data_IF_143478892731
#
_entry.id   IF_143478892731
#
_cell.length_a   1.000
_cell.length_b   1.000
_cell.length_c   1.000
_cell.angle_alpha   90.00
_cell.angle_beta   90.00
_cell.angle_gamma   90.00
#
_symmetry.space_group_name_H-M   'P 1'
#
loop_
_entity.id
_entity.type
_entity.pdbx_description
1 polymer ?
#
# COMPACT_ATOMS: atom_id res chain seq x y z
N UNK A 1 7.69 15.58 -28.53
CA UNK A 1 7.23 15.49 -28.20
C UNK A 1 6.80 14.66 -27.39
N UNK A 2 6.53 14.36 -27.16
CA UNK A 2 6.57 15.36 -25.87
C UNK A 2 5.64 13.93 -25.59
N UNK A 3 5.63 13.87 -25.58
CA UNK A 3 5.30 13.43 -24.98
C UNK A 3 4.56 12.95 -24.42
N UNK A 4 4.48 12.29 -23.91
CA UNK A 4 4.47 12.28 -23.13
C UNK A 4 3.24 12.12 -22.14
N UNK A 5 3.81 11.66 -22.64
CA UNK A 5 3.37 11.36 -21.97
C UNK A 5 2.43 10.74 -20.92
N UNK A 6 2.70 10.12 -21.61
CA UNK A 6 2.24 10.21 -21.28
C UNK A 6 2.00 9.67 -20.16
N UNK A 7 2.39 8.99 -20.88
CA UNK A 7 2.58 8.68 -19.31
C UNK A 7 1.29 8.18 -18.73
N UNK A 8 0.62 8.79 -18.69
CA UNK A 8 -0.25 8.87 -18.58
C UNK A 8 -1.33 8.07 -18.50
N UNK A 9 -0.59 7.17 -19.62
CA UNK A 9 -1.91 6.33 -19.31
C UNK A 9 -1.94 5.45 -17.93
N UNK A 10 -0.87 5.48 -17.54
CA UNK A 10 -0.55 4.34 -16.51
C UNK A 10 -0.62 5.17 -15.29
N UNK A 11 -0.95 6.81 -15.35
CA UNK A 11 -0.93 7.44 -14.45
C UNK A 11 -1.86 7.09 -13.67
N UNK A 12 -3.23 6.71 -14.31
CA UNK A 12 -3.88 6.43 -12.97
C UNK A 12 -3.80 4.93 -11.98
N UNK A 13 -2.77 4.14 -12.29
CA UNK A 13 -2.81 3.28 -11.41
C UNK A 13 -1.40 3.73 -10.69
N UNK A 14 -0.95 4.47 -10.60
CA UNK A 14 0.44 4.99 -9.93
C UNK A 14 0.35 5.92 -9.13
N UNK A 15 0.30 6.24 -7.96
CA UNK A 15 0.41 7.55 -7.56
C UNK A 15 2.02 7.69 -6.44
N UNK A 16 2.68 7.92 -6.39
CA UNK A 16 3.50 8.12 -5.48
C UNK A 16 3.61 9.40 -4.75
N UNK A 17 2.47 10.25 -4.58
CA UNK A 17 2.30 11.18 -3.94
C UNK A 17 1.84 11.12 -2.52
N UNK A 18 0.53 10.30 -2.22
CA UNK A 18 0.24 10.13 -0.86
C UNK A 18 0.99 8.76 -0.40
N UNK A 19 1.87 7.88 -1.02
CA UNK A 19 3.01 7.36 -0.25
C UNK A 19 4.36 8.10 -0.03
N UNK A 20 4.35 9.15 -0.57
CA UNK A 20 5.46 10.09 -0.38
C UNK A 20 5.53 10.97 1.22
N UNK A 21 4.31 11.15 1.27
CA UNK A 21 3.62 11.91 2.41
C UNK A 21 3.07 11.11 3.28
N UNK A 22 3.34 9.99 3.43
CA UNK A 22 2.18 9.17 4.45
C UNK A 22 3.25 7.96 4.85
N UNK A 23 4.21 7.66 3.99
CA UNK A 23 5.12 6.18 3.99
C UNK A 23 6.16 6.76 5.42
N UNK A 24 6.16 5.96 6.38
CA UNK A 24 7.48 6.16 7.48
C UNK A 24 7.79 4.86 6.84
N UNK A 25 9.74 4.65 6.75
CA UNK A 25 10.29 3.98 6.47
C UNK A 25 10.82 3.69 8.41
N UNK A 26 10.73 2.40 8.46
CA UNK A 26 10.87 1.78 9.82
C UNK A 26 12.14 0.96 10.01
N UNK A 27 12.10 0.03 10.67
CA UNK A 27 13.47 -0.29 10.62
C UNK A 27 14.28 -1.03 10.07
N UNK A 28 15.15 -0.89 9.57
CA UNK A 28 16.00 -2.05 8.55
C UNK A 28 16.09 -1.14 7.28
N UNK A 29 15.27 -0.27 7.09
CA UNK A 29 15.52 0.76 5.59
C UNK A 29 16.13 2.08 6.12
N UNK A 30 17.19 2.91 5.27
CA UNK A 30 17.59 3.79 5.15
C UNK A 30 17.25 4.79 4.87
N UNK A 31 17.18 6.10 5.21
CA UNK A 31 16.52 7.47 4.74
C UNK A 31 16.91 7.46 3.24
N UNK A 32 18.19 7.00 3.01
CA UNK A 32 18.86 7.19 1.62
C UNK A 32 17.91 6.18 0.56
N UNK A 33 16.96 5.15 1.27
CA UNK A 33 15.99 4.69 -0.08
C UNK A 33 14.45 4.86 0.22
N UNK A 34 13.93 5.91 1.37
CA UNK A 34 12.87 6.26 0.46
C UNK A 34 12.18 6.36 -0.65
N UNK A 35 12.94 6.99 -2.16
CA UNK A 35 13.07 7.39 -3.20
C UNK A 35 12.02 6.03 -3.73
N UNK A 36 13.15 5.19 -3.55
CA UNK A 36 13.06 3.70 -4.77
C UNK A 36 12.00 3.09 -3.94
N UNK A 37 11.57 3.23 -2.25
CA UNK A 37 10.28 2.65 -1.58
C UNK A 37 9.46 3.02 -2.11
N UNK A 38 9.00 4.64 -2.25
CA UNK A 38 7.83 5.12 -3.08
C UNK A 38 7.34 4.82 -3.98
N UNK A 39 8.59 5.04 -5.04
CA UNK A 39 8.30 4.55 -6.53
C UNK A 39 7.95 2.86 -6.78
N UNK A 40 8.12 1.91 -5.92
CA UNK A 40 8.02 0.39 -5.85
C UNK A 40 6.85 0.40 -5.35
N UNK A 41 6.31 1.22 -4.04
CA UNK A 41 4.76 1.56 -3.75
C UNK A 41 4.09 2.21 -4.25
N UNK A 42 4.14 2.96 -5.61
CA UNK A 42 3.31 3.85 -6.36
C UNK A 42 1.75 3.06 -6.73
N UNK A 43 1.76 2.03 -6.77
CA UNK A 43 0.52 1.78 -7.68
C UNK A 43 0.01 1.40 -6.22
N UNK A 44 0.02 1.02 -4.95
CA UNK A 44 -0.87 1.30 -3.66
C UNK A 44 -1.18 2.76 -3.42
N UNK A 45 -0.63 3.95 -3.99
CA UNK A 45 -1.38 5.46 -3.53
C UNK A 45 -2.39 5.87 -4.50
N UNK A 46 -2.81 5.01 -5.38
CA UNK A 46 -4.01 4.85 -6.13
C UNK A 46 -4.64 4.59 -5.57
N UNK A 47 -4.86 3.63 -5.09
CA UNK A 47 -5.97 2.61 -3.81
C UNK A 47 -5.94 3.49 -3.31
N UNK A 48 -5.27 4.47 -2.16
CA UNK A 48 -5.31 4.95 -1.14
C UNK A 48 -5.97 6.47 -1.15
N UNK A 49 -6.17 6.49 -2.53
CA UNK A 49 -6.29 8.43 -2.83
C UNK A 49 -8.39 8.47 -2.83
N UNK A 50 -8.47 7.04 -2.50
CA UNK A 50 -10.14 7.73 -2.14
C UNK A 50 -10.32 7.36 -0.56
N UNK A 51 -9.12 7.82 0.34
CA UNK A 51 -9.21 7.97 1.58
C UNK A 51 -8.91 9.38 1.87
N UNK A 52 -8.71 10.33 2.74
CA UNK A 52 -8.36 11.21 2.80
C UNK A 52 -6.98 11.05 3.50
N UNK A 53 -5.93 12.40 2.93
CA UNK A 53 -4.61 11.92 3.62
C UNK A 53 -4.79 11.58 4.66
N UNK A 54 -5.43 12.50 5.49
CA UNK A 54 -5.07 13.13 6.81
C UNK A 54 -5.58 11.61 7.55
N UNK A 55 -5.80 10.57 7.13
CA UNK A 55 -6.50 9.51 7.83
C UNK A 55 -5.83 7.97 7.25
N UNK A 56 -4.93 8.53 6.13
CA UNK A 56 -3.93 7.30 6.04
C UNK A 56 -2.46 7.51 6.33
N UNK A 57 -1.97 6.20 7.62
CA UNK A 57 -0.65 5.77 7.82
C UNK A 57 0.06 4.82 6.92
N UNK A 58 1.14 5.15 6.50
CA UNK A 58 1.92 3.75 6.16
C UNK A 58 3.09 3.49 6.50
N UNK A 59 3.54 2.29 7.12
CA UNK A 59 4.95 2.11 7.74
C UNK A 59 5.47 0.65 7.25
N UNK A 60 6.92 0.40 6.56
CA UNK A 60 7.55 -0.23 6.25
C UNK A 60 8.93 -0.55 7.20
N UNK A 61 9.11 -2.12 7.19
CA UNK A 61 10.31 -2.38 8.21
C UNK A 61 10.89 -3.76 7.55
N UNK A 62 11.98 -3.69 7.61
CA UNK A 62 12.63 -5.37 7.54
C UNK A 62 13.36 -5.74 8.70
N UNK A 63 13.00 -7.27 8.83
CA UNK A 63 14.29 -7.80 9.98
C UNK A 63 15.04 -8.67 9.25
N UNK A 64 15.89 -8.50 9.62
CA UNK A 64 16.87 -9.62 9.48
C UNK A 64 17.83 -9.30 7.88
N UNK A 65 17.76 -8.24 6.89
CA UNK A 65 18.25 -7.96 6.38
C UNK A 65 19.36 -8.19 5.91
N UNK A 66 18.60 -9.52 4.54
CA UNK A 66 19.86 -10.22 3.71
C UNK A 66 20.33 -11.51 4.24
N UNK A 67 19.86 -11.68 5.68
CA UNK A 67 19.75 -13.12 6.33
C UNK A 67 18.61 -13.87 6.11
N UNK A 68 19.14 -15.06 6.62
CA UNK A 68 18.25 -16.21 6.23
C UNK A 68 16.76 -15.78 6.78
N UNK A 69 16.35 -15.09 8.04
CA UNK A 69 14.90 -14.79 8.52
C UNK A 69 14.52 -13.91 7.59
N UNK A 70 15.02 -12.93 6.64
CA UNK A 70 14.59 -11.79 6.11
C UNK A 70 13.06 -11.63 6.47
N UNK A 71 12.51 -10.11 6.68
CA UNK A 71 10.97 -10.25 6.52
C UNK A 71 10.47 -9.12 6.26
N UNK A 72 10.04 -8.49 5.49
CA UNK A 72 9.80 -7.32 5.09
C UNK A 72 7.88 -7.20 5.68
N UNK A 73 7.58 -6.21 6.62
CA UNK A 73 6.34 -5.91 6.75
C UNK A 73 6.10 -4.49 6.26
N UNK A 74 4.66 -4.68 5.92
CA UNK A 74 4.27 -2.92 5.24
C UNK A 74 2.75 -3.29 6.00
N UNK A 75 2.51 -2.26 7.08
CA UNK A 75 1.49 -1.51 7.59
C UNK A 75 0.24 -0.63 7.42
N UNK A 76 -0.64 -0.66 7.37
CA UNK A 76 -1.34 0.51 6.97
C UNK A 76 -2.79 0.83 7.77
N UNK A 77 -2.35 2.08 8.07
CA UNK A 77 -4.08 2.13 8.85
C UNK A 77 -4.31 3.09 8.67
N UNK A 78 -6.19 3.05 8.55
CA UNK A 78 -6.87 3.90 7.81
C UNK A 78 -7.90 4.34 9.17
N UNK A 79 -7.74 5.81 9.20
CA UNK A 79 -8.30 6.28 10.49
C UNK A 79 -10.12 6.53 10.33
N UNK A 80 -10.89 5.63 10.18
CA UNK A 80 -12.07 6.06 9.13
C UNK A 80 -13.21 5.14 10.41
N UNK A 81 -14.30 4.91 10.14
CA UNK A 81 -15.22 4.02 11.03
C UNK A 81 -15.58 3.17 10.17
N UNK A 82 -15.61 1.98 10.34
CA UNK A 82 -14.63 1.68 11.07
C UNK A 82 -13.14 1.79 10.62
N UNK A 83 -12.58 1.68 11.77
CA UNK A 83 -11.37 2.14 11.84
C UNK A 83 -10.43 0.53 10.92
N UNK A 84 -9.18 0.83 9.88
CA UNK A 84 -8.92 -0.02 9.15
C UNK A 84 -7.15 -0.55 9.66
N UNK A 85 -6.80 -1.60 9.69
CA UNK A 85 -5.62 -1.78 10.04
C UNK A 85 -5.15 -3.11 9.32
N UNK A 86 -4.56 -2.74 8.13
CA UNK A 86 -3.96 -4.06 7.08
C UNK A 86 -2.13 -4.33 7.37
N UNK A 87 -2.17 -5.38 6.96
CA UNK A 87 -0.85 -5.83 7.57
C UNK A 87 -0.59 -6.67 6.26
N UNK A 88 0.52 -6.68 5.73
CA UNK A 88 1.23 -7.74 4.52
C UNK A 88 2.86 -8.05 4.97
N UNK A 89 3.23 -9.20 4.69
CA UNK A 89 4.44 -9.52 5.25
C UNK A 89 4.85 -10.25 4.07
N UNK A 90 6.46 -10.28 3.83
CA UNK A 90 7.08 -10.96 2.71
C UNK A 90 8.70 -11.01 3.24
N UNK A 91 8.51 -12.65 2.76
CA UNK A 91 10.25 -13.14 3.37
C UNK A 91 11.04 -13.96 2.05
N UNK A 92 10.69 -12.85 0.77
CA UNK A 92 11.79 -12.99 -0.60
C UNK A 92 12.61 -12.18 0.27
N UNK A 93 13.74 -13.72 -0.38
CA UNK A 93 14.80 -12.91 -0.06
C UNK A 93 15.64 -11.48 -0.73
N UNK A 94 15.22 -11.30 -1.72
CA UNK A 94 15.21 -10.04 -2.80
C UNK A 94 14.47 -8.73 -1.88
N UNK A 95 15.22 -8.13 -1.70
CA UNK A 95 14.06 -6.90 -1.17
C UNK A 95 13.21 -6.10 -2.17
N UNK A 96 13.93 -5.79 -3.18
CA UNK A 96 12.78 -5.47 -4.64
C UNK A 96 11.52 -6.36 -4.29
N UNK A 97 11.54 -7.44 -4.44
CA UNK A 97 10.78 -8.20 -4.74
C UNK A 97 9.93 -8.06 -3.73
N UNK A 98 10.53 -8.62 -2.38
CA UNK A 98 9.80 -8.36 -1.44
C UNK A 98 8.16 -7.30 -1.03
N UNK A 99 9.68 -5.91 -1.36
CA UNK A 99 8.24 -4.99 -1.42
C UNK A 99 7.39 -4.92 -2.52
N UNK A 100 7.57 -5.45 -3.48
CA UNK A 100 6.31 -5.78 -4.69
C UNK A 100 6.02 -6.42 -4.36
N UNK A 101 5.72 -7.50 -3.35
CA UNK A 101 4.73 -8.13 -2.89
C UNK A 101 4.33 -8.49 -1.89
N UNK A 102 4.56 -7.27 -0.98
CA UNK A 102 3.67 -6.66 0.00
C UNK A 102 2.75 -5.68 -0.15
N UNK A 103 3.15 -4.72 -1.65
CA UNK A 103 2.31 -4.00 -2.13
C UNK A 103 1.05 -4.53 -2.82
N UNK A 104 1.53 -5.73 -3.15
CA UNK A 104 0.37 -6.34 -4.32
C UNK A 104 -0.94 -6.51 -3.60
N UNK A 105 -0.12 -7.21 -2.15
CA UNK A 105 -0.74 -8.49 -1.09
C UNK A 105 -1.67 -6.97 -0.46
N UNK A 106 -1.66 -6.03 0.03
CA UNK A 106 -2.03 -4.65 0.23
C UNK A 106 -3.27 -4.16 -0.21
N UNK A 107 -2.59 -3.96 -1.79
CA UNK A 107 -3.66 -3.89 -2.56
C UNK A 107 -4.96 -4.66 -2.41
N UNK A 108 -4.76 -5.56 -2.56
CA UNK A 108 -5.60 -6.93 -2.68
C UNK A 108 -6.56 -7.01 -1.17
N UNK A 109 -5.95 -6.74 0.08
CA UNK A 109 -6.52 -6.04 0.96
C UNK A 109 -8.07 -4.67 1.23
N UNK A 110 -7.29 -3.84 0.79
CA UNK A 110 -7.80 -2.61 0.81
C UNK A 110 -8.45 -2.56 -0.80
N UNK A 111 -8.82 -3.20 -1.41
CA UNK A 111 -10.16 -3.80 -2.29
C UNK A 111 -10.86 -4.61 -1.70
N UNK A 112 -10.58 -5.76 -1.06
CA UNK A 112 -11.55 -6.21 -0.83
C UNK A 112 -12.06 -5.44 0.75
N UNK A 113 -11.74 -4.85 1.22
CA UNK A 113 -12.05 -3.97 2.36
C UNK A 113 -13.02 -2.84 2.06
N UNK A 114 -12.89 -2.32 1.01
CA UNK A 114 -13.68 -1.31 0.02
C UNK A 114 -14.67 -2.16 -0.66
N UNK A 115 -14.83 -3.55 -1.15
CA UNK A 115 -16.04 -4.17 -1.69
C UNK A 115 -16.39 -4.70 -0.70
N UNK A 116 -16.30 -5.32 0.59
CA UNK A 116 -17.16 -5.31 2.11
C UNK A 116 -17.77 -4.75 2.20
N UNK A 117 -17.43 -3.33 2.43
CA UNK A 117 -18.08 -2.10 2.67
C UNK A 117 -19.39 -1.88 1.86
N UNK A 118 -18.90 -1.84 0.35
CA UNK A 118 -19.93 -1.81 -0.35
C UNK A 118 -21.36 -2.60 -0.20
N UNK A 119 -20.51 -3.72 -0.09
CA UNK A 119 -21.59 -4.95 0.54
C UNK A 119 -22.66 -5.05 0.93
N UNK A 120 -21.73 -4.57 2.30
CA UNK A 120 -22.28 -4.15 3.24
C UNK A 120 -23.71 -3.62 3.09
N UNK A 121 -22.93 -2.13 2.62
CA UNK A 121 -23.97 -1.28 2.43
C UNK A 121 -25.15 -1.96 1.73
N UNK A 122 -25.33 -2.20 0.42
CA UNK A 122 -25.74 -3.03 -0.58
C UNK A 122 -27.10 -3.75 0.54
N UNK A 123 -26.55 -4.47 0.99
CA UNK A 123 -26.64 -5.60 1.88
C UNK A 123 -27.59 -5.77 2.34
N UNK A 124 -27.58 -4.42 2.96
CA UNK A 124 -28.14 -3.96 4.59
C UNK A 124 -29.28 -4.05 4.30
N UNK A 125 -29.51 -4.33 2.93
CA UNK A 125 -31.51 -4.13 2.52
C UNK A 125 -31.27 -5.34 1.73
N UNK A 126 -30.48 -6.15 2.25
CA UNK A 126 -30.61 -7.63 1.47
C UNK A 126 -31.11 -8.57 2.04
N UNK A 127 -32.28 -8.99 2.37
CA UNK A 127 -32.15 -9.34 2.95
C UNK A 127 -31.97 -11.14 2.64
N UNK A 128 -32.12 -11.43 2.48
CA UNK A 128 -31.26 -12.43 2.52
C UNK A 128 -30.97 -13.38 2.36
N UNK A 129 -31.66 -13.27 2.29
CA UNK A 129 -30.98 -14.44 2.48
C UNK A 129 -31.17 -15.22 2.27
#
# INVERSE_FOLDING_TARGET
MTNPPSAAPDGPAQDPTVIAQRLNLATGFQSSERDWVVHRLAALGSRLRSFPDTQVELEISIKERHGAGQRITLECWISRNPRLHLVSTSSAGDVSVAVGEVRDDLIRQIDDAKTRTEHRGGHARRPTP
#
